data_IF_670332899529
#
_entry.id   IF_670332899529
#
_cell.length_a   1.000
_cell.length_b   1.000
_cell.length_c   1.000
_cell.angle_alpha   90.00
_cell.angle_beta   90.00
_cell.angle_gamma   90.00
#
_symmetry.space_group_name_H-M   'P 1'
#
loop_
_entity.id
_entity.type
_entity.pdbx_description
1 polymer ?
#
# COMPACT_ATOMS: atom_id res chain seq x y z
N UNK A 1 10.87 4.49 20.58
CA UNK A 1 10.54 3.62 19.42
C UNK A 1 11.95 3.63 18.45
N UNK A 2 12.33 2.26 18.80
CA UNK A 2 13.68 1.56 18.63
C UNK A 2 13.97 1.77 17.16
N UNK A 3 15.17 1.59 17.08
CA UNK A 3 15.89 1.00 15.85
C UNK A 3 15.65 -0.48 15.62
N UNK A 4 15.36 -1.26 16.23
CA UNK A 4 15.05 -2.35 15.96
C UNK A 4 13.97 -2.77 15.43
N UNK A 5 12.86 -1.68 15.07
CA UNK A 5 11.71 -2.60 13.70
C UNK A 5 12.13 -2.41 12.55
N UNK A 6 13.65 -1.74 12.35
CA UNK A 6 13.90 -1.87 10.93
C UNK A 6 14.65 -3.45 10.87
N UNK A 7 15.37 -4.14 12.07
CA UNK A 7 15.67 -5.60 11.73
C UNK A 7 14.37 -6.47 11.71
N UNK A 8 13.33 -6.04 11.89
CA UNK A 8 11.97 -7.11 11.65
C UNK A 8 11.73 -6.74 10.65
N UNK A 9 12.25 -6.92 9.54
CA UNK A 9 11.69 -7.08 8.42
C UNK A 9 10.09 -7.32 8.35
N UNK A 10 9.37 -6.55 7.65
CA UNK A 10 8.12 -6.71 7.39
C UNK A 10 7.94 -7.79 6.53
N UNK A 11 7.10 -8.63 6.32
CA UNK A 11 7.03 -9.23 4.36
C UNK A 11 6.43 -8.66 3.59
N UNK A 12 7.47 -8.37 2.57
CA UNK A 12 6.73 -7.90 1.19
C UNK A 12 6.71 -6.16 1.63
N UNK A 13 7.66 -5.46 2.85
CA UNK A 13 8.03 -4.07 2.62
C UNK A 13 8.82 -4.24 1.96
N UNK A 14 9.08 -2.74 1.41
CA UNK A 14 9.87 -1.58 0.59
C UNK A 14 10.80 -0.87 1.23
N UNK A 15 12.20 -0.54 1.08
CA UNK A 15 13.18 0.20 1.75
C UNK A 15 12.50 1.56 1.28
N UNK A 16 11.99 2.29 2.73
CA UNK A 16 11.58 3.82 2.04
C UNK A 16 12.26 4.89 1.13
N UNK A 17 13.67 4.46 1.60
CA UNK A 17 15.22 5.28 1.19
C UNK A 17 15.34 4.94 -0.53
N UNK A 18 14.61 3.84 -1.13
CA UNK A 18 14.37 3.83 -2.18
C UNK A 18 13.53 4.27 -3.50
N UNK A 19 12.69 4.95 -2.11
CA UNK A 19 11.17 5.22 -3.32
C UNK A 19 11.22 6.67 -2.59
N UNK A 20 11.79 7.29 -1.67
CA UNK A 20 11.82 8.39 -1.30
C UNK A 20 11.82 9.85 -2.53
N UNK A 21 13.30 9.54 -3.82
CA UNK A 21 13.46 10.07 -4.81
C UNK A 21 11.95 10.32 -5.82
N UNK A 22 11.64 8.79 -5.77
CA UNK A 22 10.38 8.60 -6.72
C UNK A 22 9.02 9.45 -6.34
N UNK A 23 8.80 9.39 -5.05
CA UNK A 23 7.82 9.95 -4.53
C UNK A 23 8.03 11.39 -4.01
N UNK A 24 8.82 11.67 -3.52
CA UNK A 24 9.23 13.41 -3.54
C UNK A 24 8.16 14.07 -4.21
N UNK A 25 8.20 14.26 -5.33
CA UNK A 25 7.30 14.80 -6.58
C UNK A 25 5.96 14.96 -6.62
N UNK A 26 5.22 13.78 -5.58
CA UNK A 26 3.91 13.15 -5.30
C UNK A 26 3.27 13.49 -4.47
N UNK A 27 3.69 14.08 -3.27
CA UNK A 27 4.10 14.59 -1.65
C UNK A 27 3.51 15.89 -1.89
N UNK A 28 2.23 15.85 -0.86
CA UNK A 28 2.48 17.08 -0.63
C UNK A 28 3.01 17.79 0.32
N UNK A 29 2.93 19.06 0.20
CA UNK A 29 3.78 20.14 1.66
C UNK A 29 3.17 19.71 3.06
N UNK A 30 4.88 18.51 3.66
CA UNK A 30 4.28 18.51 4.69
C UNK A 30 3.66 17.19 4.85
N UNK A 31 3.76 16.33 3.88
CA UNK A 31 3.40 15.05 3.45
C UNK A 31 5.00 14.30 3.45
N UNK A 32 4.18 12.84 4.62
CA UNK A 32 5.30 12.30 4.75
C UNK A 32 5.27 10.39 4.22
N UNK A 33 6.48 10.06 3.70
CA UNK A 33 6.31 8.47 3.11
C UNK A 33 6.41 7.60 4.87
N UNK A 34 5.38 6.98 4.82
CA UNK A 34 5.55 6.12 6.08
C UNK A 34 5.66 4.41 5.90
N UNK A 35 5.70 4.08 5.19
CA UNK A 35 5.39 2.66 4.60
C UNK A 35 4.90 2.43 3.52
N UNK A 36 6.06 1.22 2.61
CA UNK A 36 5.68 0.65 1.65
C UNK A 36 5.34 -0.70 1.06
N UNK A 37 4.44 -1.21 0.57
CA UNK A 37 4.12 -2.62 0.31
C UNK A 37 4.12 -2.87 -1.02
N UNK A 38 4.88 -4.32 -1.62
CA UNK A 38 3.87 -5.10 -3.00
C UNK A 38 5.37 -5.56 -4.03
N UNK A 39 4.73 -5.55 -4.86
CA UNK A 39 6.03 -5.75 -6.15
C UNK A 39 6.71 -4.51 -6.60
N UNK A 40 7.19 -4.65 -7.61
CA UNK A 40 7.84 -3.44 -8.51
C UNK A 40 6.92 -3.04 -9.50
N UNK A 41 6.17 -3.39 -9.63
CA UNK A 41 4.99 -2.94 -10.17
C UNK A 41 3.76 -2.17 -9.96
N UNK A 42 3.41 -3.16 -8.79
CA UNK A 42 1.99 -2.85 -7.86
C UNK A 42 2.29 -2.69 -6.82
N UNK A 43 2.54 -1.14 -6.18
CA UNK A 43 2.90 -0.36 -4.78
C UNK A 43 1.88 -0.38 -3.99
N UNK A 44 1.47 -0.33 -2.83
CA UNK A 44 0.64 0.24 -1.76
C UNK A 44 1.69 1.08 -1.22
N UNK A 45 1.54 2.53 -0.86
CA UNK A 45 2.21 3.52 -0.17
C UNK A 45 1.40 4.22 0.64
N UNK A 46 2.11 3.84 1.61
CA UNK A 46 1.19 4.51 2.98
C UNK A 46 2.04 6.01 3.55
N UNK A 47 1.36 7.16 3.39
CA UNK A 47 1.35 8.22 4.03
C UNK A 47 0.81 9.05 5.20
N UNK A 48 1.29 9.94 5.69
CA UNK A 48 0.68 10.33 7.06
C UNK A 48 -0.71 11.00 6.68
N UNK A 49 -0.70 10.71 5.30
CA UNK A 49 -2.43 11.42 4.88
C UNK A 49 -3.23 10.06 4.10
N UNK A 50 -2.69 9.68 3.22
CA UNK A 50 -3.33 8.89 2.38
C UNK A 50 -2.32 7.85 1.79
N UNK A 51 -3.51 7.06 1.37
CA UNK A 51 -2.86 5.40 0.32
C UNK A 51 -2.29 6.27 -0.95
N UNK A 52 -1.41 5.60 -1.36
CA UNK A 52 -1.05 5.93 -3.09
C UNK A 52 -0.52 4.62 -3.49
N UNK A 53 -1.20 3.98 -4.22
CA UNK A 53 -1.38 2.65 -5.26
C UNK A 53 -1.14 3.14 -6.77
N UNK A 54 0.28 2.77 -6.35
CA UNK A 54 0.71 2.87 -7.87
C UNK A 54 0.75 1.29 -9.01
N UNK A 55 -0.03 1.58 -9.92
CA UNK A 55 0.50 0.68 -10.94
C UNK A 55 1.18 0.46 -12.62
N UNK A 56 2.17 0.10 -12.63
CA UNK A 56 3.15 0.43 -13.80
C UNK A 56 2.88 -0.61 -14.72
N UNK A 57 2.08 0.09 -15.78
CA UNK A 57 1.58 -0.72 -17.08
C UNK A 57 2.40 -0.61 -18.17
N UNK A 58 1.87 -1.75 -18.99
CA UNK A 58 2.90 -1.95 -20.28
C UNK A 58 5.02 -2.95 -20.33
N UNK A 59 4.82 -3.53 -21.59
CA UNK A 59 6.15 -3.73 -21.71
C UNK A 59 7.16 -2.92 -20.66
N UNK A 60 7.04 -1.79 -21.11
CA UNK A 60 8.61 -1.29 -20.38
C UNK A 60 8.25 -0.43 -18.81
N UNK A 61 7.31 -0.61 -18.65
CA UNK A 61 6.05 0.07 -17.35
C UNK A 61 6.37 1.58 -17.85
N UNK A 62 6.08 2.05 -18.75
CA UNK A 62 6.46 3.80 -19.04
C UNK A 62 5.18 4.30 -18.72
N UNK A 63 3.77 3.84 -18.54
CA UNK A 63 2.64 4.22 -18.35
C UNK A 63 2.20 3.91 -16.77
N UNK A 64 2.54 4.72 -15.78
CA UNK A 64 2.00 4.87 -13.98
C UNK A 64 1.08 5.28 -13.81
N UNK A 65 -0.11 4.24 -13.30
CA UNK A 65 -1.24 4.96 -12.07
C UNK A 65 -0.55 5.35 -11.25
N UNK A 66 -0.56 6.62 -10.71
CA UNK A 66 -1.13 6.83 -9.16
C UNK A 66 -2.35 7.33 -8.52
N UNK A 67 -3.28 6.41 -8.04
CA UNK A 67 -4.26 6.25 -7.27
C UNK A 67 -4.30 6.75 -5.68
N UNK A 68 -4.67 7.69 -5.63
CA UNK A 68 -4.41 8.62 -4.46
C UNK A 68 -6.05 8.17 -3.92
N UNK A 69 -5.76 7.50 -2.10
CA UNK A 69 -6.98 7.02 -1.71
C UNK A 69 -6.69 7.26 0.08
N UNK A 70 -7.33 8.70 0.03
CA UNK A 70 -7.49 9.57 1.71
C UNK A 70 -8.13 8.69 2.86
N UNK A 71 -7.10 8.23 3.91
CA UNK A 71 -7.69 7.22 4.45
C UNK A 71 -9.26 7.33 5.29
N UNK A 72 -9.48 8.95 5.22
CA UNK A 72 -11.20 9.25 6.06
C UNK A 72 -12.27 8.84 4.81
N UNK A 73 -11.66 8.59 3.34
CA UNK A 73 -13.02 7.79 2.13
C UNK A 73 -12.81 6.55 2.47
N UNK A 74 -11.96 5.84 3.45
CA UNK A 74 -12.17 4.42 3.28
C UNK A 74 -13.38 3.75 4.11
N UNK A 75 -14.35 3.47 4.00
CA UNK A 75 -15.64 3.06 4.78
C UNK A 75 -15.22 1.37 5.17
N UNK A 76 -14.93 0.84 4.18
CA UNK A 76 -14.56 -1.12 4.48
C UNK A 76 -13.21 -1.18 3.94
N UNK A 77 -12.26 -2.26 4.32
CA UNK A 77 -11.28 -2.68 3.81
C UNK A 77 -10.88 -3.82 4.53
N UNK A 78 -10.59 -4.95 3.55
CA UNK A 78 -10.44 -6.58 3.92
C UNK A 78 -8.92 -6.43 3.00
N UNK A 79 -8.70 -7.78 3.85
CA UNK A 79 -7.35 -8.66 3.61
C UNK A 79 -7.47 -9.86 2.95
N UNK A 80 -7.44 -10.27 2.23
CA UNK A 80 -8.05 -12.05 1.77
C UNK A 80 -5.99 -12.29 1.51
N UNK A 81 -5.93 -13.38 2.51
CA UNK A 81 -4.52 -14.00 2.55
C UNK A 81 -4.19 -15.19 1.25
N UNK A 82 -2.99 -14.91 1.21
CA UNK A 82 -2.54 -16.16 0.13
C UNK A 82 -2.68 -17.60 1.21
N UNK A 83 -3.51 -18.62 0.07
CA UNK A 83 -3.36 -20.21 1.07
C UNK A 83 -2.66 -20.63 0.70
N UNK A 84 -2.59 -22.13 1.15
CA UNK A 84 -1.51 -23.19 0.59
C UNK A 84 -1.22 -23.54 -0.55
N UNK A 85 -2.38 -23.09 -1.71
CA UNK A 85 -2.46 -23.73 -2.85
C UNK A 85 -2.76 -21.84 -3.77
N UNK A 86 -3.04 -21.30 -2.92
CA UNK A 86 -3.41 -20.04 -3.65
C UNK A 86 -1.91 -18.90 -3.56
N UNK A 87 -1.75 -18.55 -4.82
CA UNK A 87 -0.35 -17.77 -4.60
C UNK A 87 -0.60 -16.45 -4.47
N UNK A 88 -1.56 -15.49 -4.28
CA UNK A 88 -1.79 -14.41 -4.37
C UNK A 88 -2.23 -13.75 -2.71
N UNK A 89 -1.91 -12.75 -2.29
CA UNK A 89 -3.23 -12.22 -1.59
C UNK A 89 -3.79 -11.30 -1.92
N UNK A 90 -4.75 -10.89 -1.46
CA UNK A 90 -5.59 -9.63 -2.36
C UNK A 90 -5.84 -8.37 -1.26
N UNK A 91 -5.71 -6.86 -1.56
CA UNK A 91 -6.56 -6.23 -1.23
C UNK A 91 -7.54 -5.59 -1.45
N UNK A 92 -8.54 -5.15 -0.80
CA UNK A 92 -10.01 -4.79 -1.12
C UNK A 92 -10.23 -3.69 -0.34
N UNK A 93 -10.58 -2.10 -1.30
CA UNK A 93 -11.36 -1.31 -0.38
C UNK A 93 -12.06 -0.49 -0.95
N UNK A 94 -12.69 -0.41 -0.01
CA UNK A 94 -14.51 0.28 -0.25
C UNK A 94 -14.19 1.12 0.10
N UNK A 95 -14.31 2.61 -0.93
CA UNK A 95 -14.49 4.03 -0.76
C UNK A 95 -15.53 4.26 -0.96
N UNK A 96 -15.90 5.31 0.07
CA UNK A 96 -17.30 6.27 0.57
C UNK A 96 -17.83 6.73 -1.41
N UNK A 97 -19.02 6.24 -1.43
CA UNK A 97 -19.80 6.59 -2.77
C UNK A 97 -19.43 5.33 -3.94
N UNK A 98 -18.65 4.46 -3.65
CA UNK A 98 -18.36 3.46 -4.78
C UNK A 98 -18.99 2.37 -4.32
N UNK A 99 -19.46 1.43 -5.05
CA UNK A 99 -20.39 0.47 -4.80
C UNK A 99 -19.37 -0.85 -4.66
N UNK A 100 -18.21 -1.08 -5.53
CA UNK A 100 -17.34 -2.27 -6.20
C UNK A 100 -16.20 -1.42 -5.29
N UNK A 101 -15.18 -2.49 -4.74
CA UNK A 101 -14.16 -2.22 -3.90
C UNK A 101 -12.85 -1.50 -5.05
N UNK A 102 -11.97 -1.12 -4.56
CA UNK A 102 -11.09 -0.72 -5.21
C UNK A 102 -9.98 -2.12 -4.82
N UNK A 103 -9.57 -3.38 -5.71
CA UNK A 103 -8.98 -4.76 -6.07
C UNK A 103 -7.74 -4.49 -5.91
N UNK A 104 -7.09 -4.76 -5.28
CA UNK A 104 -4.86 -4.84 -6.08
C UNK A 104 -4.58 -6.53 -5.08
N UNK A 105 -4.03 -7.27 -6.31
CA UNK A 105 -3.32 -8.35 -5.94
C UNK A 105 -2.14 -7.69 -5.24
N UNK A 106 -1.67 -8.50 -4.12
CA UNK A 106 -0.79 -8.61 -3.34
C UNK A 106 -0.25 -10.04 -3.50
N UNK A 107 1.25 -9.57 -4.00
CA UNK A 107 2.10 -10.55 -4.14
C UNK A 107 2.73 -11.36 -3.27
N UNK A 108 3.31 -12.87 -3.37
CA UNK A 108 3.70 -13.90 -2.10
C UNK A 108 4.61 -13.01 -1.88
N UNK A 109 4.60 -13.12 -0.12
CA UNK A 109 5.06 -12.28 1.21
C UNK A 109 4.36 -10.88 1.04
N UNK A 110 3.42 -10.06 0.86
CA UNK A 110 3.09 -8.92 0.67
C UNK A 110 2.83 -8.41 1.95
N UNK A 111 3.11 -8.82 3.30
CA UNK A 111 3.07 -8.36 4.38
C UNK A 111 1.18 -8.04 4.82
N UNK A 112 0.33 -8.96 4.11
CA UNK A 112 -1.03 -9.03 4.48
C UNK A 112 -1.44 -8.06 5.79
N UNK A 113 -1.16 -9.09 6.81
CA UNK A 113 -1.34 -8.53 8.11
C UNK A 113 -0.85 -7.21 8.05
N UNK A 114 0.32 -6.99 8.10
CA UNK A 114 0.78 -5.35 8.26
C UNK A 114 -0.01 -4.49 7.37
N UNK A 115 -0.16 -4.67 6.69
CA UNK A 115 -1.40 -3.70 5.68
C UNK A 115 -2.34 -3.21 6.36
N UNK A 116 -3.26 -4.30 7.16
CA UNK A 116 -4.24 -4.35 7.70
C UNK A 116 -4.47 -3.89 8.49
N UNK A 117 -3.23 -3.73 9.66
CA UNK A 117 -3.09 -3.34 10.55
C UNK A 117 -2.66 -1.43 10.28
N UNK A 118 -1.94 -1.32 9.39
CA UNK A 118 -1.54 0.01 9.06
C UNK A 118 -2.76 0.79 8.34
N UNK A 119 -3.62 0.48 8.21
CA UNK A 119 -5.04 0.77 7.58
C UNK A 119 -5.75 1.02 8.62
N UNK A 120 -5.83 0.09 9.59
CA UNK A 120 -6.90 0.33 11.06
C UNK A 120 -6.04 1.64 11.41
N UNK A 121 -4.78 1.36 11.41
CA UNK A 121 -4.12 2.86 12.58
C UNK A 121 -4.65 3.56 11.99
N UNK A 122 -4.62 3.96 11.06
CA UNK A 122 -4.91 5.39 9.81
C UNK A 122 -6.81 5.72 9.81
N UNK A 123 -7.39 4.73 10.07
CA UNK A 123 -8.81 5.08 9.58
C UNK A 123 -9.44 5.61 10.75
N UNK A 124 -10.16 6.87 10.55
CA UNK A 124 -10.86 7.52 11.43
C UNK A 124 -11.64 6.82 12.56
N UNK A 125 -11.38 7.37 13.54
CA UNK A 125 -12.03 6.67 14.52
C UNK A 125 -13.77 7.25 14.42
#
# INVERSE_FOLDING_TARGET
MGLLDTLLGHAGEKPIDKLAGEFAPLLAPGESLQRAFGLIRDLIVFTDRRLILVNKQGVTGSKVEYLSVPYRSIVMFAVETAGHFDMEAELRLWVSGQAQPIARSLGRNSGAQDILALIAQHAPR
#
